data_IF_253711997500
#
_entry.id   IF_253711997500
#
_cell.length_a   1.000
_cell.length_b   1.000
_cell.length_c   1.000
_cell.angle_alpha   90.00
_cell.angle_beta   90.00
_cell.angle_gamma   90.00
#
_symmetry.space_group_name_H-M   'P 1'
#
loop_
_entity.id
_entity.type
_entity.pdbx_description
1 polymer ?
#
# COMPACT_ATOMS: atom_id res chain seq x y z
N UNK A 1 2.61 -21.08 1.58
CA UNK A 1 1.34 -20.62 2.18
C UNK A 1 0.75 -20.13 3.40
N UNK A 2 1.22 -20.83 4.13
CA UNK A 2 0.93 -20.13 5.56
C UNK A 2 1.16 -18.63 5.80
N UNK A 3 1.99 -18.39 5.46
CA UNK A 3 2.51 -16.87 5.43
C UNK A 3 1.33 -16.08 4.66
N UNK A 4 1.20 -16.33 3.60
CA UNK A 4 0.40 -15.56 2.70
C UNK A 4 -0.96 -15.85 3.22
N UNK A 5 -1.48 -16.29 3.50
CA UNK A 5 -2.92 -16.32 4.39
C UNK A 5 -2.49 -15.55 5.66
N UNK A 6 -1.71 -16.00 6.76
CA UNK A 6 -1.45 -14.45 7.71
C UNK A 6 -1.56 -13.52 7.43
N UNK A 7 -0.90 -12.99 5.86
CA UNK A 7 -0.63 -11.85 5.45
C UNK A 7 -2.27 -11.60 5.15
N UNK A 8 -3.29 -12.15 4.32
CA UNK A 8 -4.31 -12.23 4.44
C UNK A 8 -5.17 -11.83 5.34
N UNK A 9 -5.43 -12.58 6.75
CA UNK A 9 -6.04 -12.50 7.45
C UNK A 9 -5.67 -11.09 8.40
N UNK A 10 -4.48 -10.26 8.54
CA UNK A 10 -4.03 -8.99 8.88
C UNK A 10 -4.67 -8.36 8.27
N UNK A 11 -4.61 -8.44 6.75
CA UNK A 11 -5.27 -7.35 5.86
C UNK A 11 -6.92 -7.48 6.49
N UNK A 12 -7.22 -8.50 6.13
CA UNK A 12 -8.86 -8.33 7.16
C UNK A 12 -9.13 -7.74 8.09
N UNK A 13 -8.68 -7.94 9.05
CA UNK A 13 -8.67 -7.68 10.33
C UNK A 13 -8.55 -5.92 10.32
N UNK A 14 -6.85 -5.68 10.10
CA UNK A 14 -6.85 -3.72 9.69
C UNK A 14 -7.69 -3.30 8.71
N UNK A 15 -8.58 -3.53 7.68
CA UNK A 15 -8.99 -3.33 6.48
C UNK A 15 -10.59 -2.75 7.40
N UNK A 16 -11.15 -3.91 8.50
CA UNK A 16 -12.11 -3.80 8.78
C UNK A 16 -12.40 -2.88 9.14
N UNK A 17 -11.84 -1.57 9.54
CA UNK A 17 -12.08 -0.15 9.64
C UNK A 17 -12.68 0.32 8.12
N UNK A 18 -12.65 -0.41 7.32
CA UNK A 18 -13.47 -0.10 6.42
C UNK A 18 -15.43 -0.01 6.65
N UNK A 19 -15.73 -0.94 7.77
CA UNK A 19 -17.16 -0.84 7.84
C UNK A 19 -17.80 0.13 8.56
N UNK A 20 -16.69 1.49 9.10
CA UNK A 20 -17.57 2.23 8.93
C UNK A 20 -17.79 3.35 8.14
N UNK A 21 -16.59 3.55 6.99
CA UNK A 21 -17.38 3.93 5.73
C UNK A 21 -16.77 3.20 4.70
N UNK A 22 -17.50 2.72 3.96
CA UNK A 22 -16.86 1.64 2.86
C UNK A 22 -15.05 2.31 2.22
N UNK A 23 -15.45 3.64 2.01
CA UNK A 23 -14.34 4.17 1.35
C UNK A 23 -12.46 3.90 2.15
N UNK A 24 -12.64 3.60 3.13
CA UNK A 24 -11.74 3.15 4.37
C UNK A 24 -11.56 1.63 4.06
N UNK A 25 -12.12 1.05 3.33
CA UNK A 25 -11.75 -0.36 2.97
C UNK A 25 -10.08 -0.03 2.19
N UNK A 26 -10.21 0.73 0.90
CA UNK A 26 -9.53 1.18 -0.04
C UNK A 26 -8.41 2.13 0.16
N UNK A 27 -8.33 2.63 1.49
CA UNK A 27 -7.96 4.11 1.44
C UNK A 27 -6.95 3.72 2.62
N UNK A 28 -7.74 4.10 3.91
CA UNK A 28 -6.99 3.74 5.72
C UNK A 28 -6.29 2.29 5.53
N UNK A 29 -7.46 1.48 5.30
CA UNK A 29 -7.50 0.30 5.48
C UNK A 29 -6.11 -0.55 4.84
N UNK A 30 -5.76 0.41 3.47
CA UNK A 30 -5.03 -0.23 2.60
C UNK A 30 -3.40 0.15 3.36
N UNK A 31 -3.17 1.20 3.25
CA UNK A 31 -2.13 1.92 3.77
C UNK A 31 -1.44 0.62 5.13
N UNK A 32 -2.29 0.89 6.04
CA UNK A 32 -2.18 0.16 7.13
C UNK A 32 -2.32 -1.71 7.47
N UNK A 33 -2.79 -2.04 5.98
CA UNK A 33 -2.91 -3.40 5.97
C UNK A 33 -1.46 -3.90 5.67
N UNK A 34 -0.66 -2.97 4.52
CA UNK A 34 0.53 -3.02 3.74
C UNK A 34 1.84 -2.77 4.96
N UNK A 35 1.40 -1.63 5.72
CA UNK A 35 2.75 -1.80 6.96
C UNK A 35 2.22 -3.27 7.85
N UNK A 36 1.52 -3.73 8.32
CA UNK A 36 1.12 -5.13 9.35
C UNK A 36 1.59 -6.11 8.24
N UNK A 37 1.06 -5.94 7.07
CA UNK A 37 1.92 -7.10 6.68
C UNK A 37 3.71 -7.04 6.70
N UNK A 38 3.99 -6.00 6.18
CA UNK A 38 5.47 -5.76 6.54
C UNK A 38 5.71 -6.29 8.01
N UNK A 39 5.08 -5.74 9.40
CA UNK A 39 5.49 -6.09 10.63
C UNK A 39 5.60 -7.30 10.75
N UNK A 40 4.04 -8.19 10.28
CA UNK A 40 3.82 -10.16 10.29
C UNK A 40 5.07 -10.66 9.60
N UNK A 41 5.75 -10.05 8.33
CA UNK A 41 6.91 -10.49 7.81
C UNK A 41 8.10 -9.99 8.44
N UNK A 42 8.05 -9.30 9.45
CA UNK A 42 9.43 -9.35 10.11
C UNK A 42 9.41 -10.19 11.45
N UNK A 43 8.11 -10.21 11.58
CA UNK A 43 7.92 -11.09 13.10
C UNK A 43 8.20 -12.46 13.11
N UNK A 44 7.86 -13.09 11.70
CA UNK A 44 8.04 -14.33 11.20
C UNK A 44 9.14 -14.87 10.61
N UNK A 45 9.84 -14.35 10.27
CA UNK A 45 10.68 -14.39 8.95
C UNK A 45 12.00 -13.42 9.65
N UNK A 46 12.66 -12.72 10.79
CA UNK A 46 13.20 -11.54 10.95
C UNK A 46 14.77 -12.42 11.46
N UNK A 47 14.43 -13.24 11.94
CA UNK A 47 15.88 -13.80 12.50
C UNK A 47 16.34 -14.45 11.47
N UNK A 48 15.61 -15.28 10.47
CA UNK A 48 15.92 -16.37 9.49
C UNK A 48 16.67 -15.84 8.32
N UNK A 49 16.37 -14.92 8.05
CA UNK A 49 16.22 -13.65 7.23
C UNK A 49 17.53 -12.60 6.63
N UNK A 50 17.76 -11.82 5.80
CA UNK A 50 19.00 -11.26 5.14
C UNK A 50 18.57 -10.11 5.22
N UNK A 51 19.61 -8.97 5.34
CA UNK A 51 19.34 -7.49 5.01
C UNK A 51 18.19 -6.37 4.29
N UNK A 52 18.54 -7.55 3.10
CA UNK A 52 17.70 -7.18 1.87
C UNK A 52 16.24 -7.49 1.96
N UNK A 53 15.63 -8.53 2.18
CA UNK A 53 14.54 -8.95 2.70
C UNK A 53 13.81 -7.74 4.07
N UNK A 54 14.86 -7.75 5.05
CA UNK A 54 14.18 -7.35 5.95
C UNK A 54 14.06 -5.90 5.52
N UNK A 55 14.80 -5.13 4.21
CA UNK A 55 14.91 -3.49 4.24
C UNK A 55 13.22 -3.87 3.40
N UNK A 56 13.22 -4.68 2.58
CA UNK A 56 12.03 -4.72 1.71
C UNK A 56 10.76 -4.67 2.75
N UNK A 57 10.55 -5.23 3.66
CA UNK A 57 9.84 -5.40 4.67
C UNK A 57 9.34 -4.36 5.29
N UNK A 58 10.60 -3.26 5.78
CA UNK A 58 10.74 -2.38 6.48
C UNK A 58 9.72 -1.45 5.34
N UNK A 59 10.55 -1.15 4.27
CA UNK A 59 9.77 -0.51 2.88
C UNK A 59 8.10 -0.15 2.95
N UNK A 60 7.37 -1.70 3.20
CA UNK A 60 6.24 -1.73 3.30
C UNK A 60 5.72 -1.05 4.52
N UNK A 61 6.18 -1.45 6.02
CA UNK A 61 5.95 -0.70 6.72
C UNK A 61 6.00 1.14 6.97
N UNK A 62 7.04 1.66 5.68
CA UNK A 62 7.49 3.24 5.52
C UNK A 62 6.23 3.54 5.01
N UNK A 63 5.62 3.13 3.89
CA UNK A 63 4.76 3.15 2.49
C UNK A 63 3.54 2.87 3.71
N UNK A 64 3.31 1.94 3.90
CA UNK A 64 1.90 1.90 4.52
C UNK A 64 1.09 3.18 5.71
N UNK A 65 2.44 3.36 6.71
CA UNK A 65 2.41 4.41 8.07
C UNK A 65 2.22 5.18 7.40
N UNK A 66 3.12 5.97 6.15
CA UNK A 66 3.06 7.37 5.61
C UNK A 66 1.80 7.19 4.55
N UNK A 67 1.26 6.24 4.15
CA UNK A 67 0.01 6.30 3.16
C UNK A 67 -1.01 6.54 4.38
N UNK A 68 -1.65 5.08 5.23
CA UNK A 68 -2.44 5.52 6.10
C UNK A 68 -2.25 7.15 7.20
N UNK A 69 -1.61 7.00 7.64
CA UNK A 69 -1.60 8.45 8.37
C UNK A 69 -1.63 9.76 7.54
N UNK A 70 -1.13 9.91 6.52
CA UNK A 70 -1.97 10.98 5.23
C UNK A 70 -3.30 10.88 5.39
N UNK A 71 -3.83 10.10 4.80
CA UNK A 71 -5.02 9.91 4.58
C UNK A 71 -5.95 9.93 5.79
N UNK A 72 -5.47 9.39 6.95
CA UNK A 72 -6.61 9.69 9.00
C UNK A 72 -6.07 11.11 9.07
N UNK A 73 -5.13 11.77 9.06
CA UNK A 73 -4.80 13.36 8.65
C UNK A 73 -5.59 13.70 8.25
N UNK A 74 -5.96 13.68 7.02
CA UNK A 74 -6.50 14.36 5.93
C UNK A 74 -8.52 14.43 6.54
N UNK A 75 -8.53 13.07 6.88
CA UNK A 75 -10.22 12.88 7.06
C UNK A 75 -10.42 13.50 8.79
N UNK A 76 -9.47 13.56 9.31
CA UNK A 76 -9.82 13.94 10.72
C UNK A 76 -9.57 15.50 10.53
N UNK A 77 -8.83 16.12 9.99
CA UNK A 77 -8.59 17.46 9.97
C UNK A 77 -8.66 18.07 9.46
N UNK A 78 -9.39 17.88 7.56
CA UNK A 78 -9.63 18.44 6.68
C UNK A 78 -11.03 18.88 6.60
N UNK A 79 -11.84 19.52 7.51
CA UNK A 79 -13.52 19.54 7.21
C UNK A 79 -13.97 20.13 5.80
N UNK A 80 -13.50 20.88 5.16
CA UNK A 80 -13.39 20.67 3.77
C UNK A 80 -14.07 19.89 2.58
N UNK A 81 -12.36 18.91 3.15
CA UNK A 81 -12.46 17.60 2.21
C UNK A 81 -13.87 16.83 3.07
N UNK A 82 -13.91 16.76 4.47
CA UNK A 82 -14.94 16.15 4.77
C UNK A 82 -16.62 16.84 4.24
N UNK A 83 -16.76 17.79 4.46
CA UNK A 83 -17.89 18.55 3.48
C UNK A 83 -18.36 18.20 2.09
N UNK A 84 -17.13 17.92 1.47
CA UNK A 84 -16.72 17.42 -0.10
C UNK A 84 -17.23 16.15 -0.33
N UNK A 85 -16.82 15.21 0.57
CA UNK A 85 -16.90 13.56 0.80
C UNK A 85 -18.69 13.59 0.93
N UNK A 86 -19.01 14.10 2.01
CA UNK A 86 -20.62 13.70 2.59
C UNK A 86 -21.66 14.14 1.42
N UNK A 87 -21.08 15.14 0.50
CA UNK A 87 -21.63 15.44 -1.00
C UNK A 87 -21.62 14.90 -1.77
N UNK A 88 -20.62 14.23 -2.26
CA UNK A 88 -19.99 13.12 -3.46
C UNK A 88 -20.26 11.77 -3.01
N UNK A 89 -19.74 11.80 -1.90
CA UNK A 89 -20.00 10.09 -1.40
C UNK A 89 -20.95 9.91 -0.65
N UNK A 90 -22.07 9.37 -0.83
CA UNK A 90 -23.27 8.92 0.27
C UNK A 90 -22.58 7.93 0.98
N UNK A 91 -22.40 8.39 2.30
CA UNK A 91 -21.77 7.24 3.20
C UNK A 91 -21.75 5.58 3.09
N UNK A 92 -22.87 4.95 2.42
CA UNK A 92 -22.73 3.48 2.04
C UNK A 92 -23.76 3.38 2.59
N UNK A 93 -24.36 4.21 2.91
CA UNK A 93 -26.13 3.81 3.64
C UNK A 93 -27.07 2.89 2.62
N UNK A 94 -27.18 3.16 1.40
CA UNK A 94 -27.26 2.10 0.28
C UNK A 94 -26.97 0.91 0.23
N UNK A 95 -25.65 0.74 0.61
CA UNK A 95 -24.73 -0.43 -0.04
C UNK A 95 -25.38 -2.16 1.05
N UNK A 96 -25.94 -3.03 0.57
CA UNK A 96 -25.83 -4.15 0.95
C UNK A 96 -24.63 -4.47 2.11
N UNK A 97 -24.71 -5.07 3.13
CA UNK A 97 -23.85 -5.78 3.71
C UNK A 97 -23.06 -6.96 2.57
N UNK A 98 -23.71 -7.50 2.71
CA UNK A 98 -22.95 -8.90 1.34
C UNK A 98 -22.21 -8.03 0.21
N UNK A 99 -22.41 -6.63 0.05
CA UNK A 99 -21.85 -5.86 -1.21
C UNK A 99 -20.48 -4.90 -0.62
N UNK A 100 -20.37 -4.96 0.80
CA UNK A 100 -19.55 -4.33 1.69
C UNK A 100 -18.67 -5.79 1.89
N UNK A 101 -18.82 -6.73 2.64
CA UNK A 101 -17.78 -7.66 2.99
C UNK A 101 -17.50 -8.36 1.40
N UNK A 102 -17.77 -8.11 0.53
CA UNK A 102 -17.25 -8.71 -0.90
C UNK A 102 -16.35 -7.48 -1.19
N UNK A 103 -16.52 -6.17 -1.30
CA UNK A 103 -15.65 -5.51 -1.48
C UNK A 103 -14.18 -5.16 -0.04
N UNK A 104 -14.53 -6.30 0.92
CA UNK A 104 -13.30 -5.69 2.15
C UNK A 104 -12.95 -7.17 1.90
N UNK A 105 -13.10 -8.42 1.85
CA UNK A 105 -12.96 -9.95 1.27
C UNK A 105 -11.73 -9.49 0.37
N UNK A 106 -12.13 -9.05 -0.69
CA UNK A 106 -11.50 -8.88 -1.92
C UNK A 106 -10.46 -7.48 -2.14
N UNK A 107 -10.46 -6.40 -1.17
CA UNK A 107 -9.67 -5.46 -0.81
C UNK A 107 -8.29 -6.26 -0.68
N UNK A 108 -8.27 -6.86 0.62
CA UNK A 108 -7.76 -7.59 1.85
C UNK A 108 -6.84 -8.95 0.99
N UNK A 109 -7.51 -9.49 0.10
CA UNK A 109 -6.97 -10.53 -0.86
C UNK A 109 -6.03 -9.92 -1.94
N UNK A 110 -6.15 -8.90 -2.59
CA UNK A 110 -5.52 -7.63 -3.32
C UNK A 110 -4.19 -7.20 -2.60
N UNK A 111 -4.13 -7.00 -1.03
CA UNK A 111 -3.03 -6.45 -0.50
C UNK A 111 -2.63 -7.59 -0.35
N UNK A 112 -2.85 -9.33 0.00
CA UNK A 112 -1.96 -9.95 0.04
C UNK A 112 -1.21 -10.42 -1.24
N UNK A 113 -2.14 -10.17 -1.68
CA UNK A 113 -1.42 -10.53 -3.48
C UNK A 113 -0.18 -9.44 -3.92
N UNK A 114 -0.42 -8.42 -3.93
CA UNK A 114 0.25 -7.06 -4.14
C UNK A 114 1.89 -7.07 -3.25
N UNK A 115 1.48 -7.65 -1.95
CA UNK A 115 2.52 -8.02 -1.23
C UNK A 115 2.96 -9.54 -1.17
N UNK A 116 2.77 -10.34 -2.01
CA UNK A 116 2.90 -11.43 -2.26
C UNK A 116 4.56 -11.96 -2.68
N UNK A 117 5.41 -10.96 -3.72
CA UNK A 117 6.22 -10.99 -4.51
C UNK A 117 7.53 -11.45 -3.12
N UNK A 118 7.25 -10.11 -2.03
CA UNK A 118 8.12 -10.68 -1.02
C UNK A 118 7.93 -11.43 0.05
N UNK A 119 6.78 -12.40 0.28
CA UNK A 119 5.94 -12.99 1.03
C UNK A 119 6.68 -14.68 0.64
N UNK A 120 6.53 -14.61 -0.53
CA UNK A 120 6.89 -16.07 -1.15
C UNK A 120 8.45 -16.24 -1.42
N UNK A 121 9.08 -14.96 -1.60
CA UNK A 121 10.42 -15.00 -1.78
C UNK A 121 11.18 -15.57 -0.06
N UNK A 122 10.48 -15.10 1.21
CA UNK A 122 10.65 -15.57 2.59
C UNK A 122 10.45 -16.34 2.47
N UNK A 123 8.47 -17.33 2.00
CA UNK A 123 8.35 -18.69 2.18
C UNK A 123 9.37 -19.86 1.80
N UNK A 124 9.52 -19.64 0.39
CA UNK A 124 10.55 -20.18 -0.50
C UNK A 124 12.05 -20.27 -0.01
N UNK A 125 12.40 -19.64 0.97
CA UNK A 125 13.93 -19.84 1.65
C UNK A 125 14.73 -19.16 0.56
N UNK A 126 14.23 -18.56 -0.55
CA UNK A 126 15.11 -17.46 -1.43
C UNK A 126 15.93 -16.08 -0.60
N UNK A 127 17.22 -16.11 -0.34
CA UNK A 127 17.88 -14.85 0.19
C UNK A 127 17.60 -13.77 -0.84
N UNK A 128 18.65 -12.83 -0.41
CA UNK A 128 18.46 -11.63 -1.30
C UNK A 128 19.68 -11.97 -2.67
N UNK A 129 19.23 -11.16 -3.85
CA UNK A 129 20.32 -11.43 -5.23
C UNK A 129 20.08 -10.27 -5.71
N UNK A 130 20.29 -10.42 -6.71
CA UNK A 130 20.67 -8.95 -8.15
C UNK A 130 18.91 -8.01 -7.87
N UNK A 131 18.09 -9.15 -8.31
CA UNK A 131 16.06 -8.83 -8.52
C UNK A 131 16.15 -7.94 -7.40
N UNK A 132 16.19 -8.82 -5.90
CA UNK A 132 16.10 -8.55 -4.69
C UNK A 132 16.72 -6.87 -4.62
N UNK A 133 18.05 -6.46 -4.78
CA UNK A 133 18.24 -4.75 -4.56
C UNK A 133 17.73 -4.48 -5.54
N UNK A 134 17.59 -4.25 -7.08
CA UNK A 134 16.78 -3.79 -7.81
C UNK A 134 15.46 -3.05 -7.50
N UNK A 135 14.94 -4.35 -7.02
CA UNK A 135 13.26 -3.84 -6.47
C UNK A 135 13.59 -3.11 -5.15
N UNK A 136 14.44 -3.11 -4.25
CA UNK A 136 14.27 -2.44 -3.16
C UNK A 136 14.63 -0.92 -3.56
N UNK A 137 15.65 -0.72 -4.41
CA UNK A 137 16.05 0.49 -4.72
C UNK A 137 14.80 1.13 -6.04
N UNK A 138 13.95 0.31 -6.29
CA UNK A 138 12.79 1.12 -7.16
C UNK A 138 11.23 1.33 -6.10
N UNK A 139 11.54 0.58 -5.03
CA UNK A 139 10.76 0.58 -4.06
C UNK A 139 10.85 2.03 -3.31
N UNK A 140 12.33 2.53 -3.02
CA UNK A 140 12.39 3.26 -2.19
C UNK A 140 12.10 4.85 -3.19
N UNK A 141 12.82 4.10 -4.25
CA UNK A 141 12.72 5.59 -5.45
C UNK A 141 10.77 5.90 -5.64
N UNK A 142 10.62 5.05 -5.56
CA UNK A 142 8.49 4.86 -5.53
C UNK A 142 8.26 5.50 -4.26
N UNK A 143 8.48 5.38 -2.88
CA UNK A 143 8.18 6.13 -2.06
C UNK A 143 8.81 7.67 -1.97
N UNK A 144 10.04 7.53 -2.02
CA UNK A 144 10.49 9.42 -2.19
C UNK A 144 9.65 10.04 -3.17
N UNK A 145 9.28 9.72 -4.07
CA UNK A 145 8.60 10.45 -5.45
C UNK A 145 7.39 10.79 -5.08
N UNK A 146 6.99 9.68 -4.82
CA UNK A 146 5.26 9.58 -3.99
C UNK A 146 4.87 10.42 -2.85
N UNK A 147 6.07 10.42 -1.65
CA UNK A 147 6.06 11.62 -0.65
C UNK A 147 6.27 12.66 -0.79
N UNK A 148 7.23 12.86 -1.92
CA UNK A 148 7.78 14.59 -2.44
C UNK A 148 6.42 14.95 -2.96
N UNK A 149 5.53 14.39 -3.68
CA UNK A 149 4.81 14.70 -4.05
C UNK A 149 3.38 15.10 -3.73
N UNK A 150 3.49 14.18 -2.04
CA UNK A 150 2.30 14.40 -1.54
C UNK A 150 2.50 15.63 -0.56
N UNK A 151 4.05 15.66 -0.71
CA UNK A 151 3.91 16.99 0.40
C UNK A 151 4.33 18.56 -0.75
N UNK A 152 4.69 18.12 -1.71
CA UNK A 152 4.56 19.26 -2.57
C UNK A 152 3.02 19.76 -2.78
N UNK A 153 1.77 19.08 -2.90
CA UNK A 153 0.33 19.43 -3.35
C UNK A 153 -0.06 19.53 -1.88
N UNK A 154 0.54 18.59 -0.68
CA UNK A 154 -0.35 19.52 0.52
C UNK A 154 0.22 21.09 0.77
N UNK A 155 1.36 21.25 0.72
CA UNK A 155 2.06 22.88 0.33
C UNK A 155 1.13 23.89 -0.36
N UNK A 156 0.90 23.14 -1.53
CA UNK A 156 0.51 24.30 -2.37
C UNK A 156 -1.01 24.23 -2.53
N UNK A 157 -1.34 23.18 -1.70
CA UNK A 157 -3.18 23.39 -1.65
C UNK A 157 -3.29 24.29 -0.05
N UNK A 158 -2.48 24.21 0.96
CA UNK A 158 -2.50 25.05 1.79
C UNK A 158 -2.67 26.43 1.62
N UNK A 159 -1.59 26.99 0.57
CA UNK A 159 -1.07 27.98 0.20
C UNK A 159 -2.44 28.25 -0.97
N UNK A 160 -2.99 28.00 -1.92
CA UNK A 160 -3.91 28.32 -3.10
C UNK A 160 -4.76 26.82 -2.95
N UNK A 161 -5.87 26.40 -2.15
CA UNK A 161 -6.63 26.02 -2.26
C UNK A 161 -7.03 25.81 -3.58
N UNK A 162 -7.71 26.58 -4.48
CA UNK A 162 -8.30 26.28 -5.49
C UNK A 162 -7.24 26.63 -6.79
N UNK A 163 -6.62 26.68 -6.31
CA UNK A 163 -5.46 26.68 -8.30
C UNK A 163 -4.84 25.08 -8.26
N UNK A 164 -4.75 24.97 -9.30
CA UNK A 164 -3.89 23.59 -9.94
C UNK A 164 -2.50 23.84 -9.10
N UNK A 165 -2.19 22.55 -9.01
CA UNK A 165 -0.86 21.72 -8.94
C UNK A 165 0.34 21.87 -10.02
N UNK A 166 1.14 23.28 -10.51
CA UNK A 166 1.44 22.67 -11.80
C UNK A 166 3.23 23.16 -11.33
N UNK A 167 4.03 22.85 -10.25
CA UNK A 167 5.07 23.31 -10.10
C UNK A 167 5.54 22.34 -9.35
N UNK A 168 7.47 21.72 -9.29
CA UNK A 168 7.81 20.55 -8.59
C UNK A 168 7.96 19.03 -9.70
N UNK A 169 6.95 18.09 -8.75
CA UNK A 169 7.10 17.21 -9.57
C UNK A 169 5.62 17.03 -10.59
N UNK A 170 4.76 18.08 -10.09
CA UNK A 170 3.51 17.95 -10.87
C UNK A 170 4.01 18.60 -12.14
N UNK A 171 4.89 19.68 -12.73
CA UNK A 171 5.30 20.07 -14.00
C UNK A 171 5.45 18.78 -14.85
N UNK A 172 6.05 17.80 -14.67
CA UNK A 172 6.82 16.70 -15.07
C UNK A 172 5.45 15.82 -15.92
N UNK A 173 5.14 15.17 -14.69
CA UNK A 173 4.02 14.37 -14.39
C UNK A 173 2.42 14.78 -13.82
N UNK A 174 1.28 14.46 -14.37
CA UNK A 174 0.25 15.12 -13.75
C UNK A 174 -0.31 14.68 -12.59
N UNK A 175 -0.27 13.13 -12.19
CA UNK A 175 -0.14 12.43 -11.12
C UNK A 175 1.02 12.12 -10.18
N UNK A 176 1.92 12.65 -10.01
CA UNK A 176 3.12 12.24 -9.51
C UNK A 176 3.21 11.21 -8.68
N UNK A 177 2.50 11.35 -7.53
CA UNK A 177 2.04 10.84 -6.44
C UNK A 177 1.59 9.07 -6.96
N UNK A 178 0.61 8.82 -7.82
CA UNK A 178 0.36 7.93 -8.66
C UNK A 178 1.36 7.07 -9.11
N UNK A 179 2.67 7.95 -10.22
CA UNK A 179 3.52 7.43 -10.37
C UNK A 179 4.65 7.23 -9.63
N UNK A 180 4.49 7.75 -8.67
CA UNK A 180 5.40 7.34 -7.03
C UNK A 180 5.07 5.44 -6.83
N UNK A 181 3.17 5.65 -6.23
CA UNK A 181 3.60 4.30 -5.79
C UNK A 181 3.11 2.97 -7.04
N UNK A 182 2.96 3.28 -8.66
CA UNK A 182 3.07 2.42 -9.35
C UNK A 182 4.74 1.65 -9.30
N UNK A 183 5.65 2.86 -9.35
CA UNK A 183 6.67 2.90 -9.50
C UNK A 183 7.57 1.76 -8.22
N UNK A 184 6.46 2.31 -6.90
CA UNK A 184 6.73 1.20 -5.82
C UNK A 184 6.58 -0.42 -5.69
N UNK A 185 5.39 -0.44 -6.41
CA UNK A 185 4.60 -2.24 -6.39
C UNK A 185 5.28 -2.78 -7.65
N UNK A 186 5.97 -1.81 -8.78
CA UNK A 186 6.73 -2.49 -10.15
C UNK A 186 8.14 -3.24 -9.22
N UNK A 187 8.82 -2.30 -7.95
CA UNK A 187 9.93 -2.74 -7.48
C UNK A 187 9.17 -4.03 -6.44
N UNK A 188 8.32 -4.07 -6.17
CA UNK A 188 7.89 -5.12 -5.02
C UNK A 188 7.63 -6.52 -6.00
N UNK A 189 7.15 -6.43 -7.08
CA UNK A 189 7.08 -7.34 -7.89
C UNK A 189 8.68 -8.05 -9.08
N UNK A 190 9.58 -6.81 -8.72
CA UNK A 190 10.46 -7.50 -9.09
C UNK A 190 11.13 -8.41 -8.54
N UNK A 191 11.15 -8.26 -6.66
CA UNK A 191 11.62 -8.12 -5.83
C UNK A 191 11.58 -10.20 -5.80
N UNK A 192 9.92 -10.67 -6.00
CA UNK A 192 9.75 -11.68 -6.43
C UNK A 192 10.39 -12.30 -7.76
N UNK A 193 11.34 -12.18 -8.67
CA UNK A 193 11.60 -12.79 -9.81
C UNK A 193 12.08 -13.97 -9.44
N UNK A 194 12.47 -15.09 -10.04
CA UNK A 194 13.26 -15.91 -9.48
C UNK A 194 12.85 -16.83 -8.02
N UNK A 195 11.87 -16.27 -7.43
CA UNK A 195 11.51 -16.91 -6.13
C UNK A 195 10.21 -17.41 -6.17
N UNK A 196 9.67 -16.99 -7.48
CA UNK A 196 7.74 -17.93 -7.38
C UNK A 196 7.86 -19.19 -7.61
N UNK A 197 7.51 -19.92 -7.16
CA UNK A 197 6.96 -21.08 -7.13
C UNK A 197 5.71 -22.22 -8.13
N UNK A 198 5.12 -22.08 -9.00
CA UNK A 198 3.85 -22.87 -9.85
C UNK A 198 3.25 -21.60 -10.19
N UNK A 199 2.26 -22.16 -10.99
CA UNK A 199 1.33 -20.99 -11.44
C UNK A 199 0.33 -19.88 -10.75
N UNK A 200 0.41 -20.60 -9.51
CA UNK A 200 -0.66 -19.87 -8.60
C UNK A 200 -0.09 -18.54 -7.73
N UNK A 201 1.50 -18.93 -7.78
CA UNK A 201 2.46 -18.25 -6.80
C UNK A 201 2.58 -16.49 -8.02
N UNK A 202 2.76 -17.12 -8.98
CA UNK A 202 2.85 -15.99 -10.36
C UNK A 202 1.41 -15.18 -10.54
N UNK A 203 0.12 -16.04 -10.35
CA UNK A 203 -1.29 -15.10 -10.34
C UNK A 203 -1.60 -14.69 -9.07
N UNK A 204 -1.12 -14.88 -8.27
CA UNK A 204 -0.97 -13.80 -6.82
C UNK A 204 0.16 -13.02 -6.97
N UNK A 205 1.37 -13.16 -7.42
CA UNK A 205 2.30 -11.77 -7.69
C UNK A 205 2.03 -11.13 -8.69
N UNK A 206 1.13 -10.07 -8.14
CA UNK A 206 0.73 -8.71 -8.96
C UNK A 206 1.11 -7.68 -8.51
#
# INVERSE_FOLDING_TARGET
MAAFLAAFFVAIIVSAIGFKKYVWFISIGYGFSVAAIGALLLCLFGGETDAGLIAACVLFILYGCRLGGYLTYRETKKASYNKKMKKEIKDGKGMSMTAKCGIWISAALLYACETSPVTFRLVNAKGTDAWVIAGIIIMAAGLVTETSADVQKSLAKRERPDRFVDTGLYKIVRCPNYLGEMTFWTGVFITGIGSNTGAGQWIAAV
#
